data_IF_596255345161
#
_entry.id   IF_596255345161
#
_cell.length_a   1.000
_cell.length_b   1.000
_cell.length_c   1.000
_cell.angle_alpha   90.00
_cell.angle_beta   90.00
_cell.angle_gamma   90.00
#
_symmetry.space_group_name_H-M   'P 1'
#
loop_
_entity.id
_entity.type
_entity.pdbx_description
1 polymer ?
#
# COMPACT_ATOMS: atom_id res chain seq x y z
N UNK A 1 1.04 14.31 -13.44
CA UNK A 1 0.65 13.62 -12.46
C UNK A 1 1.67 12.40 -12.20
N UNK A 2 2.34 11.35 -11.08
CA UNK A 2 2.78 10.33 -11.03
C UNK A 2 1.69 9.53 -11.26
N UNK A 3 1.21 8.46 -12.27
CA UNK A 3 0.09 7.92 -12.24
C UNK A 3 0.28 6.49 -10.93
N UNK A 4 -0.50 6.50 -9.85
CA UNK A 4 -0.53 5.31 -8.97
C UNK A 4 -1.01 4.29 -9.45
N UNK A 5 -0.69 3.24 -9.47
CA UNK A 5 -1.64 2.15 -10.12
C UNK A 5 -2.47 1.55 -9.46
N UNK A 6 -3.77 0.89 -9.71
CA UNK A 6 -4.50 0.43 -9.41
C UNK A 6 -4.46 -0.82 -8.16
N UNK A 7 -3.51 -1.25 -8.54
CA UNK A 7 -2.90 -3.06 -7.79
C UNK A 7 -1.69 -2.69 -7.87
N UNK A 8 -0.86 -3.73 -7.00
CA UNK A 8 0.59 -3.96 -7.46
C UNK A 8 0.84 -5.83 -7.24
N UNK A 9 2.02 -6.23 -7.58
CA UNK A 9 2.23 -7.56 -7.96
C UNK A 9 2.30 -8.08 -6.08
N UNK A 10 2.85 -7.16 -5.18
CA UNK A 10 2.27 -7.43 -3.61
C UNK A 10 1.05 -7.59 -3.37
N UNK A 11 -0.02 -6.81 -3.72
CA UNK A 11 -1.26 -6.42 -3.53
C UNK A 11 -2.38 -7.97 -3.95
N UNK A 12 -1.61 -8.41 -5.37
CA UNK A 12 -1.89 -10.06 -5.42
C UNK A 12 -1.53 -10.76 -4.86
N UNK A 13 -0.14 -10.97 -4.40
CA UNK A 13 0.11 -11.93 -3.46
C UNK A 13 -0.78 -11.86 -2.04
N UNK A 14 -0.55 -11.06 -1.75
CA UNK A 14 -1.54 -10.76 -0.37
C UNK A 14 -2.81 -11.22 -0.33
N UNK A 15 -3.54 -10.71 -1.29
CA UNK A 15 -5.09 -11.11 -1.80
C UNK A 15 -5.09 -12.99 -2.06
N UNK A 16 -4.16 -13.14 -2.64
CA UNK A 16 -4.26 -14.54 -3.21
C UNK A 16 -3.69 -15.55 -1.61
N UNK A 17 -2.96 -15.18 -0.62
CA UNK A 17 -2.71 -15.60 1.00
C UNK A 17 -4.15 -15.42 1.19
N UNK A 18 -4.95 -14.22 1.31
CA UNK A 18 -5.74 -13.79 2.32
C UNK A 18 -7.34 -15.11 1.55
N UNK A 19 -7.53 -14.93 0.19
CA UNK A 19 -8.35 -16.23 0.44
C UNK A 19 -7.75 -17.65 0.67
N UNK A 20 -6.77 -17.88 0.25
CA UNK A 20 -6.78 -19.39 1.05
C UNK A 20 -6.43 -19.22 2.74
N UNK A 21 -6.70 -18.12 3.12
CA UNK A 21 -7.18 -18.11 4.95
C UNK A 21 -8.57 -17.98 5.25
N UNK A 22 -9.47 -18.59 4.00
CA UNK A 22 -10.69 -17.81 4.23
C UNK A 22 -11.62 -16.76 4.27
N UNK A 23 -10.66 -15.49 4.31
CA UNK A 23 -11.58 -14.53 3.69
C UNK A 23 -12.21 -13.90 1.87
N UNK A 24 -13.07 -13.30 2.24
CA UNK A 24 -14.21 -13.30 0.91
C UNK A 24 -13.78 -11.40 0.04
N UNK A 25 -14.38 -10.99 -0.78
CA UNK A 25 -14.54 -9.52 -0.75
C UNK A 25 -12.92 -8.95 -1.01
N UNK A 26 -11.79 -10.05 -0.70
CA UNK A 26 -10.45 -9.26 -0.47
C UNK A 26 -9.83 -9.23 -2.19
N UNK A 27 -10.40 -8.71 -3.26
CA UNK A 27 -9.73 -8.53 -4.69
C UNK A 27 -7.97 -7.60 -4.48
N UNK A 28 -7.23 -7.82 -5.29
CA UNK A 28 -6.10 -7.07 -5.34
C UNK A 28 -6.16 -5.59 -5.46
N UNK A 29 -7.56 -5.07 -6.17
CA UNK A 29 -7.45 -3.52 -5.33
C UNK A 29 -8.06 -3.53 -4.03
N UNK A 30 -8.76 -4.02 -3.83
CA UNK A 30 -9.16 -4.20 -1.86
C UNK A 30 -7.99 -3.55 -1.32
N UNK A 31 -7.24 -5.01 -1.51
CA UNK A 31 -5.76 -5.40 -1.28
C UNK A 31 -5.04 -4.27 -0.90
N UNK A 32 -4.86 -3.24 -2.41
CA UNK A 32 -3.61 -2.42 -2.51
C UNK A 32 -4.44 -1.15 -1.34
N UNK A 33 -5.51 -1.21 -1.91
CA UNK A 33 -6.28 0.48 -1.04
C UNK A 33 -6.29 -0.01 0.00
N UNK A 34 -5.97 -1.36 1.06
CA UNK A 34 -5.59 -1.62 2.37
C UNK A 34 -4.38 -1.02 3.11
N UNK A 35 -3.85 -1.66 1.88
CA UNK A 35 -1.99 -1.66 2.28
C UNK A 35 -1.44 0.00 2.30
N UNK A 36 -2.65 0.62 1.44
CA UNK A 36 -1.24 2.01 1.17
C UNK A 36 -2.84 3.05 3.19
N UNK A 37 -3.74 2.30 2.92
CA UNK A 37 -4.43 2.73 4.68
C UNK A 37 -3.78 2.67 5.47
N UNK A 38 -2.71 1.37 5.60
CA UNK A 38 -2.46 1.00 6.72
C UNK A 38 -1.36 1.33 6.68
N UNK A 39 -0.40 2.44 6.17
CA UNK A 39 1.08 2.34 5.97
C UNK A 39 1.92 1.62 5.82
N UNK A 40 1.27 0.40 4.65
CA UNK A 40 2.44 -0.78 4.30
C UNK A 40 3.06 -0.62 3.07
N UNK A 41 2.31 0.63 2.49
CA UNK A 41 2.14 1.18 0.92
C UNK A 41 2.60 2.57 0.99
N UNK A 42 3.43 3.42 0.72
CA UNK A 42 3.21 5.53 0.85
C UNK A 42 3.33 5.46 -0.57
N UNK A 43 1.91 5.80 -0.72
CA UNK A 43 1.90 6.66 -1.82
C UNK A 43 1.20 7.83 -2.00
N UNK A 44 1.69 8.29 -1.11
CA UNK A 44 1.52 10.05 -1.21
C UNK A 44 2.34 10.67 -2.03
N UNK A 45 1.40 11.22 -2.77
CA UNK A 45 2.18 11.97 -3.66
C UNK A 45 3.42 13.05 -3.36
N UNK A 46 3.99 13.94 -4.22
CA UNK A 46 5.20 14.20 -3.93
C UNK A 46 4.71 15.85 -3.12
N UNK A 47 3.40 16.39 -3.71
CA UNK A 47 2.74 17.62 -3.48
C UNK A 47 1.82 17.62 -2.28
N UNK A 48 1.73 16.34 -1.29
CA UNK A 48 1.18 15.67 -0.31
C UNK A 48 1.74 16.86 0.44
N UNK A 49 1.06 17.30 1.67
CA UNK A 49 2.07 17.90 3.18
C UNK A 49 2.41 16.58 4.01
N UNK A 50 2.43 15.84 4.04
CA UNK A 50 2.69 14.64 4.66
C UNK A 50 3.82 14.16 3.93
N UNK A 51 3.80 13.95 2.74
CA UNK A 51 5.13 13.23 1.90
C UNK A 51 6.58 13.37 2.42
N UNK A 52 7.22 14.36 2.64
CA UNK A 52 8.06 15.03 3.61
C UNK A 52 8.34 13.78 4.85
N UNK A 53 7.21 14.23 5.62
CA UNK A 53 7.22 13.85 6.91
C UNK A 53 7.10 12.56 6.98
N UNK A 54 6.32 11.44 6.30
CA UNK A 54 6.06 10.37 6.00
C UNK A 54 7.76 9.77 5.51
N UNK A 55 7.95 10.07 4.82
CA UNK A 55 9.10 9.33 4.04
C UNK A 55 10.08 10.16 4.45
N UNK A 56 10.54 10.72 5.55
CA UNK A 56 11.80 10.84 6.76
C UNK A 56 11.46 9.80 7.57
N UNK A 57 9.86 9.24 8.21
CA UNK A 57 9.98 8.34 9.41
C UNK A 57 10.24 7.03 8.75
N UNK A 58 10.05 6.65 7.51
CA UNK A 58 10.66 5.27 6.49
C UNK A 58 12.17 5.11 6.39
N UNK A 59 12.38 5.98 6.20
CA UNK A 59 14.39 6.09 6.34
C UNK A 59 14.91 5.53 7.93
N UNK A 60 14.56 6.46 8.69
CA UNK A 60 14.78 5.92 10.44
C UNK A 60 14.25 4.38 10.91
N UNK A 61 13.31 3.98 10.33
CA UNK A 61 13.00 2.91 10.51
C UNK A 61 13.74 1.67 10.19
N UNK A 62 14.83 2.05 8.85
CA UNK A 62 15.33 0.93 8.58
C UNK A 62 16.81 1.27 8.63
N UNK A 63 17.24 2.38 9.92
CA UNK A 63 18.65 1.93 10.24
C UNK A 63 18.44 1.28 11.22
#
# INVERSE_FOLDING_TARGET
ESEIPAQTDLSVAVSKDLKKRGFTFLGPIIVYSHLQATGVVNDHIQACFRYRQITSLERNRND
#
